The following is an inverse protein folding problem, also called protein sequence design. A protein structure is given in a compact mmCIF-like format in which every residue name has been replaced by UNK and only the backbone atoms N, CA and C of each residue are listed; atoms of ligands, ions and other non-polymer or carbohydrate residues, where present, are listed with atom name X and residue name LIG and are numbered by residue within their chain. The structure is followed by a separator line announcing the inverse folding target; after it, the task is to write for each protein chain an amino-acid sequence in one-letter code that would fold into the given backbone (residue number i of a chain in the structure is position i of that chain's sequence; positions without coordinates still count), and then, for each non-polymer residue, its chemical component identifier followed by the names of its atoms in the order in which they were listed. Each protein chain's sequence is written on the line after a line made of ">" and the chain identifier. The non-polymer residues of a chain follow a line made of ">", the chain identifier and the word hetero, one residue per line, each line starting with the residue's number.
data_IF_695673893267
#
_entry.id   IF_695673893267
#
_cell.length_a   1.000
_cell.length_b   1.000
_cell.length_c   1.000
_cell.angle_alpha   90.00
_cell.angle_beta   90.00
_cell.angle_gamma   90.00
#
_symmetry.space_group_name_H-M   'P 1'
#
loop_
_entity.id
_entity.type
_entity.pdbx_description
1 polymer ?
#
# COMPACT_ATOMS: atom_id res chain seq x y z
N UNK A 1 -14.07 -28.15 16.33
CA UNK A 1 -12.95 -28.23 15.44
C UNK A 1 -13.02 -26.44 15.56
N UNK A 2 -13.62 -25.52 15.50
CA UNK A 2 -13.68 -24.22 15.69
C UNK A 2 -12.47 -23.81 16.83
N UNK A 3 -12.65 -24.51 18.17
CA UNK A 3 -11.99 -24.17 19.63
C UNK A 3 -10.60 -24.73 19.38
N UNK A 4 -10.24 -25.50 18.39
CA UNK A 4 -9.07 -25.85 18.27
C UNK A 4 -8.21 -25.23 17.24
N UNK A 5 -8.82 -24.60 16.09
CA UNK A 5 -8.27 -24.12 15.26
C UNK A 5 -8.14 -22.61 15.39
N UNK A 6 -8.92 -21.97 16.45
CA UNK A 6 -9.23 -20.59 17.02
C UNK A 6 -9.27 -21.05 18.66
N UNK A 7 -8.65 -21.02 19.28
CA UNK A 7 -8.80 -21.22 20.90
C UNK A 7 -9.38 -20.00 21.44
N UNK A 8 -8.82 -19.17 21.47
CA UNK A 8 -9.10 -17.58 21.89
C UNK A 8 -10.75 -17.04 21.38
N UNK A 9 -11.36 -17.27 20.91
CA UNK A 9 -12.23 -16.96 20.14
C UNK A 9 -13.40 -17.51 20.60
N UNK A 10 -14.39 -16.66 21.43
CA UNK A 10 -15.90 -16.75 22.52
C UNK A 10 -16.52 -18.01 22.01
N UNK A 11 -16.50 -19.50 22.79
CA UNK A 11 -17.08 -20.27 22.72
C UNK A 11 -18.99 -20.03 22.38
N UNK A 12 -19.32 -19.29 22.77
CA UNK A 12 -21.04 -19.36 22.77
C UNK A 12 -21.39 -18.05 21.39
N UNK A 13 -20.28 -17.64 20.95
CA UNK A 13 -20.63 -16.95 19.68
C UNK A 13 -19.98 -17.97 18.46
N UNK A 14 -19.34 -18.66 18.71
CA UNK A 14 -18.49 -19.49 17.45
C UNK A 14 -19.11 -20.85 17.74
N UNK A 15 -20.57 -21.17 17.62
CA UNK A 15 -20.91 -22.86 17.22
C UNK A 15 -20.60 -23.06 16.11
N UNK A 16 -20.79 -22.10 14.93
CA UNK A 16 -20.71 -22.56 13.71
C UNK A 16 -19.25 -21.68 13.06
N UNK A 17 -18.24 -22.28 12.09
CA UNK A 17 -17.66 -21.53 11.25
C UNK A 17 -17.47 -21.94 10.22
N UNK A 18 -17.38 -20.99 8.68
CA UNK A 18 -17.65 -21.26 7.57
C UNK A 18 -15.89 -21.30 7.52
N UNK A 19 -15.12 -21.86 6.64
CA UNK A 19 -13.72 -21.35 6.14
C UNK A 19 -13.61 -21.64 5.22
N UNK A 20 -12.45 -21.04 4.41
CA UNK A 20 -12.14 -20.94 3.15
C UNK A 20 -11.19 -20.38 2.76
N UNK A 21 -10.87 -20.44 1.75
CA UNK A 21 -8.89 -19.87 1.29
C UNK A 21 -9.35 -18.47 1.10
N UNK A 22 -8.20 -18.02 1.16
CA UNK A 22 -8.20 -16.19 0.41
C UNK A 22 -6.87 -15.85 0.40
N UNK A 23 -6.65 -14.94 -0.65
CA UNK A 23 -5.19 -14.40 -0.66
C UNK A 23 -4.67 -13.29 0.38
N UNK A 24 -3.84 -13.21 0.92
CA UNK A 24 -3.35 -11.89 1.24
C UNK A 24 -2.05 -11.41 0.67
N UNK A 25 -2.48 -10.38 -0.10
CA UNK A 25 -1.54 -9.09 -0.70
C UNK A 25 -1.30 -8.11 -0.13
N UNK A 26 0.23 -8.14 -0.07
CA UNK A 26 0.97 -7.14 -0.15
C UNK A 26 0.79 -5.84 -0.69
N UNK A 27 -0.31 -5.17 -1.05
CA UNK A 27 -0.29 -3.85 -1.76
C UNK A 27 0.70 -2.84 -2.19
N UNK A 28 1.77 -3.18 -1.25
CA UNK A 28 2.98 -1.81 -1.65
C UNK A 28 4.05 -2.81 -2.61
N UNK A 29 4.11 -4.35 -2.13
CA UNK A 29 4.82 -4.69 -2.83
C UNK A 29 4.07 -5.48 -4.28
N UNK A 30 2.65 -5.11 -4.67
CA UNK A 30 2.38 -5.46 -5.28
C UNK A 30 2.30 -4.48 -6.84
N UNK A 31 1.80 -3.38 -5.94
CA UNK A 31 2.57 -2.01 -6.89
C UNK A 31 3.83 -1.71 -7.13
N UNK A 32 4.99 -2.06 -6.43
CA UNK A 32 6.28 -2.20 -6.59
C UNK A 32 6.39 -3.25 -7.42
N UNK A 33 6.00 -3.99 -7.53
CA UNK A 33 6.16 -4.95 -9.05
C UNK A 33 6.10 -4.99 -10.42
N UNK A 34 4.52 -4.27 -10.32
CA UNK A 34 4.08 -3.55 -11.27
C UNK A 34 4.59 -2.58 -12.45
N UNK A 35 5.51 -1.42 -11.06
CA UNK A 35 6.01 -0.48 -11.43
C UNK A 35 7.45 -0.71 -11.77
N UNK A 36 7.78 -2.21 -11.40
CA UNK A 36 9.27 -2.66 -11.79
C UNK A 36 9.19 -3.36 -13.46
N UNK A 37 7.79 -3.83 -13.41
CA UNK A 37 7.47 -4.99 -15.06
C UNK A 37 7.66 -3.52 -15.85
N UNK A 38 6.65 -2.58 -15.49
CA UNK A 38 6.41 -1.21 -16.54
C UNK A 38 8.15 -0.78 -16.75
N UNK A 39 8.87 -0.20 -16.10
CA UNK A 39 10.07 0.25 -16.17
C UNK A 39 10.62 -1.05 -17.53
N UNK A 40 11.28 -2.20 -16.95
CA UNK A 40 11.54 -3.23 -17.74
C UNK A 40 10.63 -3.42 -19.29
N UNK A 41 9.43 -2.56 -19.09
CA UNK A 41 8.65 -2.68 -20.65
C UNK A 41 9.15 -1.25 -21.44
N UNK A 42 10.00 -0.61 -20.82
CA UNK A 42 10.43 0.25 -21.54
C UNK A 42 9.99 1.66 -20.91
N UNK A 43 8.56 1.95 -19.88
CA UNK A 43 7.80 3.29 -19.36
C UNK A 43 9.16 3.77 -18.28
N UNK A 44 9.14 5.42 -18.04
CA UNK A 44 9.69 5.92 -17.09
C UNK A 44 9.04 6.23 -15.89
N UNK A 45 9.28 5.70 -14.46
CA UNK A 45 8.34 6.15 -13.41
C UNK A 45 9.57 6.92 -12.49
N UNK A 46 8.93 8.02 -12.20
CA UNK A 46 9.36 9.20 -11.21
C UNK A 46 8.71 9.11 -10.09
N UNK A 47 9.11 8.68 -8.42
CA UNK A 47 8.52 9.36 -7.41
C UNK A 47 8.60 10.68 -6.73
N UNK A 48 8.05 11.07 -6.07
CA UNK A 48 8.53 12.76 -5.51
C UNK A 48 8.06 13.78 -6.86
N UNK A 49 7.68 13.52 -7.68
CA UNK A 49 7.06 14.49 -8.67
C UNK A 49 5.43 14.85 -8.61
N UNK A 50 5.58 16.21 -8.35
CA UNK A 50 3.84 16.46 -7.82
C UNK A 50 3.34 17.11 -9.29
N UNK A 51 2.44 16.53 -9.55
CA UNK A 51 1.93 17.72 -10.89
C UNK A 51 0.72 18.63 -10.39
N UNK A 52 1.03 19.65 -10.75
CA UNK A 52 0.72 21.42 -10.20
C UNK A 52 0.04 21.86 -11.79
N UNK A 53 -0.07 21.21 -12.53
CA UNK A 53 -0.76 22.12 -13.95
C UNK A 53 -0.69 21.20 -15.67
N UNK A 54 -1.37 21.59 -16.10
CA UNK A 54 -1.53 20.84 -17.64
C UNK A 54 -0.75 22.14 -18.58
N UNK A 55 0.01 21.26 -19.45
CA UNK A 55 0.50 22.00 -20.78
C UNK A 55 -0.99 22.29 -21.95
N UNK A 56 -0.40 22.69 -23.04
CA UNK A 56 -1.85 23.40 -23.90
C UNK A 56 -3.05 23.89 -23.45
N UNK A 57 -4.10 24.41 -24.30
CA UNK A 57 -4.95 25.77 -23.31
C UNK A 57 -6.18 24.38 -23.87
N UNK A 58 -6.78 24.37 -24.81
CA UNK A 58 -8.11 23.56 -25.24
C UNK A 58 -7.70 22.02 -25.06
N UNK A 59 -6.60 21.66 -25.38
CA UNK A 59 -6.30 20.30 -24.94
C UNK A 59 -5.04 20.30 -24.08
N UNK A 60 -5.11 19.27 -23.34
CA UNK A 60 -3.59 18.94 -22.39
C UNK A 60 -3.01 18.02 -23.48
N UNK A 61 -1.73 18.77 -23.16
CA UNK A 61 -0.45 17.96 -24.19
C UNK A 61 0.52 17.84 -23.34
N UNK A 62 0.28 17.37 -21.91
CA UNK A 62 1.03 17.31 -21.09
C UNK A 62 0.88 17.79 -19.98
N UNK A 63 1.67 17.26 -18.68
CA UNK A 63 1.99 18.43 -17.32
C UNK A 63 3.15 18.88 -16.95
N UNK A 64 2.58 20.08 -16.31
CA UNK A 64 4.04 20.63 -15.54
C UNK A 64 4.01 19.53 -14.47
N UNK A 65 5.17 19.33 -13.63
CA UNK A 65 5.47 19.01 -12.45
C UNK A 65 6.57 19.46 -11.62
N UNK A 66 6.64 19.59 -10.10
CA UNK A 66 7.43 19.66 -9.07
C UNK A 66 8.16 18.58 -8.37
N UNK A 67 9.06 18.73 -8.53
CA UNK A 67 10.43 18.15 -7.69
C UNK A 67 10.24 18.26 -6.39
N UNK A 68 10.00 17.58 -5.38
CA UNK A 68 9.81 17.74 -4.12
C UNK A 68 11.47 17.96 -3.74
N UNK A 69 12.18 16.97 -4.32
CA UNK A 69 13.62 16.55 -3.56
C UNK A 69 14.39 17.98 -4.53
N UNK A 70 14.22 18.43 -5.43
CA UNK A 70 15.09 19.90 -5.92
C UNK A 70 14.41 20.90 -5.77
N UNK A 71 13.19 21.00 -5.94
CA UNK A 71 12.54 22.38 -5.87
C UNK A 71 12.46 22.69 -7.48
N UNK A 72 12.64 22.03 -8.14
CA UNK A 72 12.92 22.10 -9.80
C UNK A 72 11.57 21.82 -10.66
N UNK A 73 11.00 22.69 -11.27
CA UNK A 73 9.73 22.66 -12.39
C UNK A 73 10.16 21.75 -13.47
N UNK A 74 9.56 20.92 -13.45
CA UNK A 74 9.75 19.93 -14.94
C UNK A 74 8.25 20.13 -15.78
N UNK A 75 8.41 19.76 -17.38
CA UNK A 75 7.33 19.54 -17.82
C UNK A 75 7.62 18.50 -18.86
N UNK A 76 6.35 17.41 -18.61
CA UNK A 76 6.69 16.64 -19.47
C UNK A 76 5.51 16.32 -20.55
N UNK A 77 5.72 16.64 -21.71
CA UNK A 77 5.27 16.34 -22.81
C UNK A 77 4.26 15.30 -23.23
N UNK A 78 3.05 14.66 -23.57
CA UNK A 78 2.41 13.62 -23.68
C UNK A 78 1.41 13.99 -24.83
N UNK A 79 0.88 12.86 -25.65
CA UNK A 79 -0.30 12.69 -26.69
C UNK A 79 -1.43 12.87 -25.61
N UNK A 80 -1.32 11.92 -24.60
CA UNK A 80 -2.86 11.79 -23.65
C UNK A 80 -2.03 11.72 -22.46
N UNK A 81 -2.84 12.34 -21.28
CA UNK A 81 -2.49 12.42 -19.91
C UNK A 81 -3.75 11.48 -18.84
N UNK A 82 -3.56 10.60 -18.46
CA UNK A 82 -3.96 9.94 -17.49
C UNK A 82 -4.21 10.35 -16.08
N UNK A 83 -5.36 10.83 -15.50
CA UNK A 83 -5.49 11.08 -14.05
C UNK A 83 -6.20 9.41 -13.53
N UNK A 84 -4.83 9.10 -12.61
CA UNK A 84 -5.16 7.75 -12.08
C UNK A 84 -5.10 8.17 -10.57
N UNK A 85 -5.20 9.37 -10.02
CA UNK A 85 -4.79 10.11 -8.95
C UNK A 85 -5.13 9.71 -7.37
N UNK A 86 -5.87 8.69 -7.47
CA UNK A 86 -6.74 8.10 -6.26
C UNK A 86 -7.59 9.26 -5.33
N UNK A 87 -7.32 9.32 -4.09
CA UNK A 87 -7.64 10.26 -3.32
C UNK A 87 -7.64 11.84 -4.24
N UNK A 88 -6.58 11.90 -5.08
CA UNK A 88 -6.47 13.24 -5.43
C UNK A 88 -7.20 13.71 -6.78
N UNK A 89 -8.18 12.37 -7.41
CA UNK A 89 -8.71 12.62 -8.79
C UNK A 89 -9.33 13.72 -8.52
N UNK A 90 -9.81 14.52 -7.84
CA UNK A 90 -11.15 15.51 -7.92
C UNK A 90 -10.04 16.95 -7.87
N UNK A 91 -8.61 16.49 -7.23
CA UNK A 91 -7.71 17.54 -6.84
C UNK A 91 -7.28 17.94 -8.94
N UNK A 92 -6.99 16.62 -9.24
CA UNK A 92 -6.44 16.73 -10.28
C UNK A 92 -7.13 17.47 -11.77
N UNK A 93 -8.69 16.81 -11.85
CA UNK A 93 -9.28 17.39 -12.26
C UNK A 93 -9.87 18.86 -12.59
N UNK A 94 -9.34 19.40 -11.25
CA UNK A 94 -9.45 20.86 -11.04
C UNK A 94 -8.64 21.51 -12.44
N UNK A 95 -7.51 20.81 -12.35
CA UNK A 95 -6.12 21.53 -13.43
C UNK A 95 -7.32 21.41 -14.70
N UNK A 96 -8.17 21.00 -15.21
CA UNK A 96 -8.84 20.89 -16.67
C UNK A 96 -9.68 21.98 -16.58
N UNK A 97 -10.46 22.33 -15.50
CA UNK A 97 -11.15 23.24 -15.63
C UNK A 97 -12.20 23.22 -13.84
N UNK A 98 -12.87 24.33 -13.69
CA UNK A 98 -13.92 24.23 -12.62
C UNK A 98 -14.89 23.11 -12.55
N UNK A 99 -15.11 22.23 -11.75
CA UNK A 99 -15.48 21.04 -12.15
C UNK A 99 -15.95 20.60 -10.14
N UNK A 100 -17.52 20.01 -10.54
CA UNK A 100 -17.70 19.83 -9.63
C UNK A 100 -16.80 18.50 -9.13
N UNK A 101 -16.63 18.30 -7.72
CA UNK A 101 -16.66 17.39 -6.97
C UNK A 101 -17.24 15.56 -7.39
N UNK A 102 -16.45 14.75 -7.68
CA UNK A 102 -17.14 13.32 -8.55
C UNK A 102 -16.79 12.44 -6.81
N UNK A 103 -15.90 12.86 -5.85
CA UNK A 103 -15.45 11.87 -4.74
C UNK A 103 -15.96 11.82 -3.88
N UNK A 104 -16.38 11.02 -2.93
CA UNK A 104 -16.46 11.36 -1.16
C UNK A 104 -15.37 10.72 -0.38
N UNK A 105 -14.52 10.48 -0.26
CA UNK A 105 -13.18 10.16 0.50
C UNK A 105 -13.79 9.15 2.03
N UNK A 106 -13.19 8.02 2.24
CA UNK A 106 -13.57 7.77 3.51
C UNK A 106 -12.43 7.19 3.87
N UNK A 107 -12.25 7.17 4.78
CA UNK A 107 -10.95 7.04 5.89
C UNK A 107 -11.62 5.54 6.27
N UNK A 108 -10.31 4.71 6.63
CA UNK A 108 -10.32 3.60 7.34
C UNK A 108 -9.11 3.21 7.81
N UNK A 109 -9.09 2.80 9.24
CA UNK A 109 -7.72 2.46 9.67
C UNK A 109 -7.51 0.72 10.38
N UNK A 110 -6.30 0.93 10.59
CA UNK A 110 -6.13 -0.43 11.19
C UNK A 110 -5.07 0.04 12.21
N UNK A 111 -4.97 -1.13 13.15
CA UNK A 111 -3.72 -0.99 14.22
C UNK A 111 -3.63 -2.46 14.75
N UNK A 112 -2.64 -2.85 14.96
CA UNK A 112 -1.52 -3.81 14.69
C UNK A 112 -1.01 -4.12 16.59
N UNK A 113 -1.89 -5.31 17.31
CA UNK A 113 -0.88 -5.90 18.51
C UNK A 113 -0.04 -6.40 18.29
N UNK A 114 0.80 -6.97 19.08
CA UNK A 114 1.71 -8.10 19.81
C UNK A 114 0.67 -9.36 19.30
N UNK A 115 1.10 -10.66 18.64
CA UNK A 115 0.19 -11.90 18.53
C UNK A 115 0.05 -12.57 19.66
N UNK A 116 0.94 -12.14 21.03
CA UNK A 116 0.78 -12.81 22.31
C UNK A 116 -0.54 -11.94 23.01
N UNK A 117 -1.00 -10.96 22.78
CA UNK A 117 -1.84 -10.15 23.40
C UNK A 117 -2.96 -10.58 22.71
N UNK A 118 -3.16 -11.00 21.00
CA UNK A 118 -4.41 -11.82 20.26
C UNK A 118 -3.94 -13.01 19.34
N UNK A 119 -3.94 -13.73 19.94
CA UNK A 119 -3.15 -15.02 19.21
C UNK A 119 -4.04 -15.18 18.16
N UNK A 120 -4.20 -15.01 16.94
CA UNK A 120 -5.08 -15.65 16.16
C UNK A 120 -4.15 -16.85 15.14
N UNK A 121 -4.87 -17.66 14.88
CA UNK A 121 -4.02 -18.52 13.73
C UNK A 121 -4.77 -18.15 12.44
N UNK A 122 -5.55 -17.68 12.27
CA UNK A 122 -6.20 -17.61 10.54
C UNK A 122 -6.40 -16.22 10.59
N UNK A 123 -7.32 -15.38 9.44
CA UNK A 123 -7.67 -14.83 9.02
C UNK A 123 -8.89 -14.70 10.02
N UNK A 124 -9.56 -14.44 11.19
CA UNK A 124 -10.94 -14.12 11.51
C UNK A 124 -11.49 -12.67 11.12
N UNK A 125 -13.19 -13.31 10.94
CA UNK A 125 -13.94 -12.29 10.28
C UNK A 125 -15.20 -11.92 11.45
N UNK A 126 -14.91 -10.74 12.10
CA UNK A 126 -16.21 -10.35 13.02
C UNK A 126 -17.18 -9.79 12.11
N UNK A 127 -18.18 -9.37 13.12
CA UNK A 127 -19.10 -8.56 12.88
C UNK A 127 -19.11 -7.02 14.30
N UNK A 128 -18.79 -5.91 14.00
CA UNK A 128 -18.55 -4.73 14.56
C UNK A 128 -20.25 -4.28 14.68
N UNK A 129 -20.41 -3.66 15.75
CA UNK A 129 -21.76 -3.18 17.02
C UNK A 129 -22.17 -2.29 15.58
N UNK A 130 -21.52 -1.74 14.44
CA UNK A 130 -22.54 -1.43 13.55
C UNK A 130 -23.01 -2.07 11.88
N UNK A 131 -23.00 -3.31 12.51
CA UNK A 131 -22.98 -4.48 11.46
C UNK A 131 -21.97 -4.73 10.36
N UNK A 132 -20.89 -3.69 10.36
CA UNK A 132 -19.62 -4.34 8.87
C UNK A 132 -18.68 -5.35 9.78
N UNK A 133 -18.18 -6.17 8.62
CA UNK A 133 -16.82 -6.68 8.29
C UNK A 133 -16.00 -5.60 9.16
N UNK A 134 -14.99 -6.66 10.70
CA UNK A 134 -13.76 -6.21 11.26
C UNK A 134 -13.55 -7.75 10.65
N UNK A 135 -11.99 -7.35 10.46
CA UNK A 135 -10.66 -8.44 10.12
C UNK A 135 -9.83 -8.74 11.19
N UNK A 136 -9.56 -9.70 11.64
CA UNK A 136 -8.18 -9.80 12.51
C UNK A 136 -7.34 -11.06 11.93
N UNK A 137 -6.28 -10.45 11.39
CA UNK A 137 -5.63 -10.93 10.32
C UNK A 137 -4.00 -11.07 11.61
N UNK A 138 -3.19 -12.72 11.12
CA UNK A 138 -1.77 -13.00 11.71
C UNK A 138 -0.51 -12.27 10.88
N UNK A 139 -0.13 -11.62 11.53
CA UNK A 139 1.27 -11.44 10.21
C UNK A 139 2.74 -11.18 10.80
N UNK A 140 3.34 -12.27 11.03
CA UNK A 140 4.87 -12.35 11.68
C UNK A 140 4.11 -12.05 13.36
N UNK A 141 4.97 -11.62 14.08
CA UNK A 141 4.76 -11.08 15.37
C UNK A 141 3.58 -10.43 15.95
N UNK A 142 2.59 -9.99 14.92
CA UNK A 142 1.55 -9.56 15.05
C UNK A 142 0.47 -9.65 14.98
N UNK A 143 -1.05 -9.58 15.17
CA UNK A 143 -1.96 -9.67 14.52
C UNK A 143 -2.55 -7.89 14.35
N UNK A 144 -2.79 -8.06 13.24
CA UNK A 144 -3.39 -6.43 12.97
C UNK A 144 -4.77 -6.76 12.51
N UNK A 145 -5.69 -5.56 12.70
CA UNK A 145 -7.07 -5.84 12.82
C UNK A 145 -7.82 -4.27 12.30
N UNK A 146 -8.84 -4.40 11.57
CA UNK A 146 -9.26 -3.40 10.40
C UNK A 146 -10.33 -4.26 9.63
N UNK A 147 -11.20 -3.66 9.32
CA UNK A 147 -11.05 -1.91 9.12
C UNK A 147 -12.46 -0.96 9.23
N UNK A 148 -11.69 0.52 9.81
CA UNK A 148 -13.33 1.16 10.08
C UNK A 148 -13.61 1.47 8.65
N UNK A 149 -14.68 2.76 8.47
CA UNK A 149 -15.52 2.99 7.37
C UNK A 149 -15.93 4.73 7.73
N UNK A 150 -14.99 5.16 7.75
CA UNK A 150 -15.70 6.63 8.53
C UNK A 150 -15.76 7.74 7.43
N UNK A 151 -16.70 8.54 6.74
CA UNK A 151 -16.14 9.68 5.92
C UNK A 151 -15.28 10.96 6.73
N UNK A 152 -14.74 10.86 5.82
CA UNK A 152 -13.50 11.82 5.86
C UNK A 152 -14.02 13.63 4.80
N UNK A 153 -13.93 14.35 5.85
CA UNK A 153 -14.16 15.57 5.15
C UNK A 153 -13.54 16.82 4.73
N UNK A 154 -11.97 16.17 5.45
CA UNK A 154 -10.75 17.15 5.28
C UNK A 154 -10.44 16.87 3.61
N UNK A 155 -9.27 17.98 3.01
CA UNK A 155 -8.85 16.97 1.89
C UNK A 155 -7.64 16.16 2.29
N UNK A 156 -7.86 15.26 0.79
CA UNK A 156 -7.06 13.89 0.65
C UNK A 156 -5.22 14.59 1.43
N UNK A 157 -5.22 13.90 2.19
CA UNK A 157 -4.03 13.79 2.77
C UNK A 157 -2.94 12.18 2.75
N UNK A 158 -1.48 12.03 2.57
CA UNK A 158 -0.95 10.81 2.18
C UNK A 158 -1.12 10.43 4.23
N UNK A 159 -0.85 11.20 5.05
CA UNK A 159 -1.27 10.42 6.44
C UNK A 159 -2.32 11.38 6.62
N UNK A 160 -3.55 10.17 6.32
CA UNK A 160 -5.03 10.70 7.50
C UNK A 160 -4.12 10.20 9.31
N UNK A 161 -5.13 10.93 9.89
CA UNK A 161 -5.20 10.70 11.67
C UNK A 161 -5.61 9.43 11.97
N UNK A 162 -5.38 8.42 12.66
CA UNK A 162 -6.38 7.64 13.57
C UNK A 162 -6.74 8.13 14.89
N UNK A 163 -8.26 8.02 14.58
CA UNK A 163 -8.95 8.45 15.82
C UNK A 163 -8.85 7.25 17.10
N UNK A 164 -8.89 7.85 18.11
CA UNK A 164 -9.40 7.02 19.46
C UNK A 164 -11.06 6.47 18.75
N UNK A 165 -11.80 7.48 18.32
CA UNK A 165 -13.16 6.45 18.19
C UNK A 165 -12.91 5.32 17.59
N UNK A 166 -12.72 5.34 16.54
CA UNK A 166 -11.97 4.17 15.70
C UNK A 166 -10.70 2.98 16.11
N UNK A 167 -10.49 3.30 17.08
CA UNK A 167 -9.71 2.35 17.72
C UNK A 167 -10.31 1.95 18.56
N UNK A 168 -11.22 2.31 19.25
CA UNK A 168 -12.28 1.76 20.55
C UNK A 168 -13.13 1.12 19.73
N UNK A 169 -13.48 1.37 18.45
CA UNK A 169 -14.72 0.25 17.82
C UNK A 169 -13.69 -0.93 17.50
N UNK A 170 -12.55 -0.83 16.69
CA UNK A 170 -11.71 -2.16 16.44
C UNK A 170 -11.45 -2.88 17.98
N UNK A 171 -11.22 -2.71 18.84
CA UNK A 171 -10.53 -2.83 20.09
C UNK A 171 -12.00 -3.81 20.72
N UNK A 172 -13.42 -2.76 21.02
CA UNK A 172 -14.31 -3.16 21.37
C UNK A 172 -14.84 -4.56 21.14
N UNK A 173 -14.54 -4.61 19.40
CA UNK A 173 -15.35 -5.83 18.17
C UNK A 173 -13.99 -6.98 18.91
N UNK A 174 -13.19 -6.81 18.84
CA UNK A 174 -11.95 -7.72 19.47
C UNK A 174 -12.81 -8.21 20.56
N UNK A 175 -13.34 -7.61 21.63
CA UNK A 175 -13.64 -7.99 23.11
C UNK A 175 -15.12 -8.71 23.05
N UNK A 176 -15.68 -8.33 22.11
CA UNK A 176 -17.13 -9.02 22.12
C UNK A 176 -16.81 -10.27 21.17
N UNK A 177 -16.06 -11.04 20.51
CA UNK A 177 -15.73 -12.18 19.88
C UNK A 177 -14.58 -13.34 20.41
N UNK A 178 -13.74 -12.35 21.19
CA UNK A 178 -12.67 -13.12 21.94
C UNK A 178 -12.44 -13.16 23.41
N UNK A 179 -12.50 -14.12 23.65
CA UNK A 179 -12.00 -14.00 25.58
C UNK A 179 -10.80 -13.20 26.26
N UNK A 180 -10.22 -12.22 25.64
CA UNK A 180 -9.56 -11.12 25.39
C UNK A 180 -9.65 -9.63 25.23
N UNK A 181 -9.31 -9.09 26.14
CA UNK A 181 -9.75 -7.92 26.47
C UNK A 181 -8.55 -6.82 26.13
N UNK A 182 -8.43 -6.00 25.02
CA UNK A 182 -6.93 -5.53 24.35
C UNK A 182 -7.89 -3.86 25.24
N UNK A 183 -6.28 -2.86 25.09
CA UNK A 183 -6.44 -1.76 25.38
C UNK A 183 -5.53 -0.64 24.42
N UNK A 184 -6.16 0.38 24.65
CA UNK A 184 -5.04 0.99 23.50
C UNK A 184 -3.51 1.74 23.69
N UNK A 185 -2.79 0.81 25.07
CA UNK A 185 -1.83 0.64 25.26
C UNK A 185 -0.76 -0.27 24.66
N UNK A 186 -1.80 -1.13 23.88
CA UNK A 186 -1.03 -2.94 23.75
C UNK A 186 -0.84 -2.63 21.83
N UNK A 187 -1.68 -1.17 21.19
CA UNK A 187 -1.63 -1.11 20.08
C UNK A 187 0.04 -0.91 19.68
N UNK A 188 0.76 -2.00 18.69
CA UNK A 188 2.16 -1.29 18.59
C UNK A 188 2.70 -0.71 17.43
N UNK A 189 1.33 -0.47 16.35
CA UNK A 189 1.42 -0.22 15.03
C UNK A 189 -0.22 0.74 14.57
N UNK A 190 -0.41 1.35 14.12
CA UNK A 190 -1.64 1.99 13.40
C UNK A 190 -1.08 2.67 12.45
N UNK A 191 -2.24 2.58 11.50
CA UNK A 191 -2.04 3.81 10.39
C UNK A 191 -3.43 3.69 9.57
N UNK A 192 -3.65 4.36 8.66
CA UNK A 192 -5.20 5.12 8.09
C UNK A 192 -4.65 5.16 6.56
N UNK A 193 -5.78 5.07 6.21
CA UNK A 193 -5.82 5.38 4.85
C UNK A 193 -7.16 5.92 3.87
N UNK A 194 -7.39 6.59 2.77
CA UNK A 194 -8.70 7.24 2.17
C UNK A 194 -9.09 6.31 0.67
N UNK A 195 -10.13 5.60 1.21
CA UNK A 195 -10.94 5.04 0.05
C UNK A 195 -11.65 6.56 -1.03
N UNK A 196 -11.14 6.48 -2.27
CA UNK A 196 -11.43 7.09 -3.03
C UNK A 196 -13.15 7.12 -3.11
N UNK A 197 -14.40 7.25 -2.92
CA UNK A 197 -15.73 6.51 -3.16
C UNK A 197 -16.24 7.68 -4.10
N UNK A 198 -17.06 6.93 -5.52
CA UNK A 198 -17.64 7.46 -6.85
C UNK A 198 -18.99 7.96 -5.97
N UNK A 199 -19.20 9.74 -5.78
CA UNK A 199 -20.36 10.04 -5.33
C UNK A 199 -21.86 10.08 -6.10
N UNK A 200 -22.30 9.21 -5.30
CA UNK A 200 -24.05 9.44 -5.98
C UNK A 200 -24.77 10.03 -5.31
N UNK A 201 -25.86 10.62 -5.64
CA UNK A 201 -26.79 11.62 -4.69
C UNK A 201 -27.72 10.79 -3.77
N UNK A 202 -27.84 10.82 -2.68
CA UNK A 202 -28.70 10.40 -1.62
C UNK A 202 -27.84 9.30 -0.84
N UNK A 203 -26.25 8.32 -1.05
CA UNK A 203 -25.98 7.25 -0.68
C UNK A 203 -25.45 7.43 0.55
N UNK A 204 -25.24 6.88 1.50
CA UNK A 204 -24.27 6.74 3.05
C UNK A 204 -23.19 5.75 2.16
N UNK A 205 -21.21 6.52 2.76
CA UNK A 205 -20.76 5.60 2.66
C UNK A 205 -20.63 4.40 2.06
N UNK A 206 -21.12 3.06 3.09
CA UNK A 206 -21.46 2.29 3.13
C UNK A 206 -22.05 1.53 1.98
N UNK A 207 -23.26 2.93 1.51
CA UNK A 207 -23.64 1.83 0.00
C UNK A 207 -22.90 2.49 -1.33
N UNK A 208 -22.28 3.66 -1.21
CA UNK A 208 -21.56 4.03 -2.59
C UNK A 208 -20.73 2.75 -3.03
N UNK A 209 -21.08 2.79 -4.41
CA UNK A 209 -20.53 1.82 -5.36
C UNK A 209 -18.58 1.76 -4.95
N UNK A 210 -18.29 0.95 -5.02
CA UNK A 210 -16.92 0.74 -5.09
C UNK A 210 -16.35 -0.07 -6.28
N UNK A 211 -17.21 0.16 -7.61
CA UNK A 211 -17.28 0.16 -8.92
C UNK A 211 -16.01 1.19 -9.27
N UNK A 212 -15.29 1.09 -10.12
CA UNK A 212 -14.32 1.98 -11.29
C UNK A 212 -15.38 2.25 -11.45
N UNK A 213 -14.80 3.50 -12.13
CA UNK A 213 -15.41 4.46 -13.59
C UNK A 213 -14.16 5.31 -14.40
N UNK A 214 -14.49 5.47 -15.57
CA UNK A 214 -13.45 6.03 -16.58
C UNK A 214 -14.14 6.98 -17.27
N UNK A 215 -13.71 8.21 -17.44
CA UNK A 215 -14.13 9.40 -18.08
C UNK A 215 -13.16 9.81 -18.44
N UNK A 216 -13.47 10.82 -19.60
CA UNK A 216 -12.38 11.88 -20.32
C UNK A 216 -13.08 13.23 -19.99
N UNK A 217 -12.17 14.03 -19.57
CA UNK A 217 -12.54 15.22 -18.85
C UNK A 217 -12.26 16.30 -19.96
N UNK A 218 -12.88 17.71 -19.44
CA UNK A 218 -13.06 18.66 -21.09
C UNK A 218 -11.88 18.75 -21.89
N UNK A 219 -10.64 18.66 -21.24
CA UNK A 219 -9.09 18.79 -21.98
C UNK A 219 -8.47 17.59 -22.46
N UNK A 220 -9.49 16.85 -22.47
CA UNK A 220 -9.02 14.69 -22.66
C UNK A 220 -8.27 14.22 -21.68
N UNK A 221 -8.27 15.03 -20.66
CA UNK A 221 -7.64 14.14 -19.64
C UNK A 221 -8.17 12.97 -19.04
N UNK A 222 -7.84 11.79 -19.55
CA UNK A 222 -8.31 10.69 -19.40
C UNK A 222 -8.46 10.05 -17.82
N UNK A 223 -9.39 10.11 -16.62
CA UNK A 223 -9.61 9.83 -15.40
C UNK A 223 -10.17 8.62 -15.02
N UNK A 224 -9.46 7.77 -14.09
CA UNK A 224 -10.42 6.72 -13.73
C UNK A 224 -9.72 6.74 -11.67
N UNK A 225 -11.52 6.67 -11.44
CA UNK A 225 -11.58 6.46 -9.81
C UNK A 225 -12.36 5.22 -9.15
N UNK A 226 -12.45 4.69 -8.35
CA UNK A 226 -13.36 3.98 -7.28
C UNK A 226 -12.49 3.00 -7.88
N UNK A 227 -12.93 1.53 -7.74
CA UNK A 227 -12.93 0.09 -7.88
C UNK A 227 -12.40 -0.59 -6.73
N UNK A 228 -11.25 -1.76 -6.86
CA UNK A 228 -10.51 -2.26 -5.85
C UNK A 228 -9.51 -2.27 -6.38
N UNK A 229 -8.32 -2.64 -5.47
CA UNK A 229 -7.31 -3.20 -6.27
C UNK A 229 -6.95 -4.30 -6.60
N UNK A 230 -7.61 -5.31 -6.54
CA UNK A 230 -8.06 -6.84 -6.87
C UNK A 230 -8.34 -6.30 -8.62
N UNK A 231 -9.00 -5.86 -8.51
CA UNK A 231 -9.73 -5.49 -10.23
C UNK A 231 -8.87 -4.84 -11.19
N UNK A 232 -7.64 -4.31 -10.89
CA UNK A 232 -6.55 -3.10 -11.51
C UNK A 232 -6.19 -3.81 -12.91
N UNK A 233 -6.35 -4.73 -13.18
CA UNK A 233 -5.89 -5.00 -14.99
C UNK A 233 -7.25 -5.07 -15.29
N UNK A 234 -8.19 -5.18 -15.01
CA UNK A 234 -9.49 -4.89 -15.72
C UNK A 234 -9.88 -3.17 -15.74
N UNK A 235 -9.37 -2.62 -14.82
CA UNK A 235 -9.02 -1.26 -15.13
C UNK A 235 -8.24 -0.60 -15.76
N UNK A 236 -7.29 -1.09 -15.65
CA UNK A 236 -6.26 -0.28 -16.62
C UNK A 236 -6.48 -0.81 -18.24
N UNK A 237 -7.45 -2.00 -18.86
CA UNK A 237 -7.78 -2.02 -20.11
C UNK A 237 -8.77 -1.01 -20.56
N UNK A 238 -9.99 -0.75 -19.10
CA UNK A 238 -10.85 -0.13 -19.70
C UNK A 238 -10.37 1.50 -19.90
N UNK A 239 -9.73 1.99 -19.02
CA UNK A 239 -8.45 3.14 -19.05
C UNK A 239 -7.63 2.89 -20.59
N UNK A 240 -6.92 1.88 -20.88
CA UNK A 240 -6.70 1.82 -22.49
C UNK A 240 -7.14 1.93 -23.51
N UNK A 241 -8.39 1.38 -23.35
CA UNK A 241 -9.52 1.53 -24.40
C UNK A 241 -9.79 2.99 -24.48
N UNK A 242 -10.10 4.21 -23.72
CA UNK A 242 -10.65 5.50 -23.40
C UNK A 242 -9.06 6.26 -24.32
N UNK A 243 -7.74 5.67 -24.09
CA UNK A 243 -6.57 6.28 -24.58
C UNK A 243 -6.41 6.16 -25.66
N UNK A 244 -6.55 4.79 -26.27
CA UNK A 244 -6.86 4.64 -27.85
C UNK A 244 -7.85 6.02 -28.84
N UNK A 245 -8.69 5.44 -28.00
CA UNK A 245 -9.99 6.45 -28.19
C UNK A 245 -9.22 7.80 -28.77
N UNK A 246 -8.89 8.39 -27.69
CA UNK A 246 -8.41 10.08 -27.57
C UNK A 246 -7.05 10.05 -28.60
N UNK A 247 -6.20 9.24 -28.76
CA UNK A 247 -5.13 9.23 -29.58
C UNK A 247 -5.51 8.90 -30.94
N UNK A 248 -6.72 7.91 -31.19
CA UNK A 248 -7.39 7.87 -32.78
C UNK A 248 -7.53 9.47 -33.32
N UNK A 249 -8.72 9.91 -32.02
CA UNK A 249 -9.04 10.85 -32.46
C UNK A 249 -8.48 12.13 -32.89
N UNK A 250 -6.88 12.33 -32.36
CA UNK A 250 -5.96 13.05 -32.35
C UNK A 250 -5.45 12.77 -33.53
N UNK A 251 -4.76 11.81 -33.98
CA UNK A 251 -4.22 11.59 -35.39
C UNK A 251 -5.44 11.36 -36.21
N UNK A 252 -5.89 12.69 -37.03
CA UNK A 252 -6.33 12.87 -38.22
C UNK A 252 -5.67 11.58 -39.34
N UNK A 253 -6.22 10.15 -39.50
CA UNK A 253 -5.60 9.53 -40.38
C UNK A 253 -4.83 9.06 -40.89
N UNK A 254 -3.66 8.41 -40.39
CA UNK A 254 -2.37 7.64 -40.52
C UNK A 254 -1.97 6.97 -39.81
N UNK A 255 -2.38 6.28 -38.65
CA UNK A 255 -1.79 5.18 -37.76
C UNK A 255 -2.53 4.38 -36.97
N UNK A 256 -3.23 3.19 -37.01
CA UNK A 256 -4.00 2.32 -36.05
C UNK A 256 -2.74 2.20 -35.49
N UNK A 257 -2.41 2.66 -34.17
CA UNK A 257 -1.94 2.41 -32.97
C UNK A 257 -3.06 1.16 -32.53
N UNK A 258 -3.04 0.10 -32.84
CA UNK A 258 -3.68 -0.68 -32.25
C UNK A 258 -3.33 -1.35 -30.59
N UNK A 259 -3.45 -0.81 -29.86
CA UNK A 259 -3.20 -1.24 -28.23
C UNK A 259 -3.55 -2.56 -28.45
N UNK A 260 -3.23 -3.68 -29.08
CA UNK A 260 -3.43 -5.30 -29.04
C UNK A 260 -3.73 -5.69 -27.46
N UNK A 261 -4.59 -5.39 -27.14
CA UNK A 261 -5.15 -6.16 -25.34
C UNK A 261 -3.84 -6.46 -24.43
N UNK A 262 -4.30 -6.69 -23.29
CA UNK A 262 -2.93 -6.22 -22.39
C UNK A 262 -2.56 -7.89 -22.27
N UNK A 263 -1.41 -8.14 -22.37
CA UNK A 263 -0.47 -9.25 -22.22
C UNK A 263 -0.07 -9.59 -20.81
N UNK A 264 -0.50 -8.41 -20.03
CA UNK A 264 0.06 -8.71 -18.78
C UNK A 264 -0.67 -9.65 -17.82
N UNK A 265 -2.20 -10.44 -18.05
CA UNK A 265 -2.18 -12.04 -17.68
C UNK A 265 -2.06 -12.86 -17.97
N UNK A 266 -0.71 -12.70 -18.71
CA UNK A 266 -0.07 -14.02 -18.54
C UNK A 266 1.30 -14.32 -18.42
N UNK A 267 1.52 -13.11 -17.85
CA UNK A 267 3.26 -12.67 -17.60
C UNK A 267 3.14 -12.45 -15.81
N UNK A 268 3.90 -13.00 -15.25
CA UNK A 268 4.45 -13.27 -14.26
C UNK A 268 4.94 -12.29 -13.82
N UNK A 269 4.75 -11.45 -12.64
CA UNK A 269 5.35 -10.19 -12.19
C UNK A 269 6.48 -10.28 -11.49
N UNK A 270 7.99 -9.33 -11.32
CA UNK A 270 8.98 -9.45 -10.92
C UNK A 270 8.69 -10.19 -9.28
N UNK A 271 9.85 -11.39 -8.63
CA UNK A 271 9.64 -11.79 -7.78
C UNK A 271 8.39 -13.51 -7.79
N UNK A 272 7.39 -12.92 -8.59
CA UNK A 272 6.17 -14.22 -8.90
C UNK A 272 6.44 -15.36 -9.45
N UNK A 273 7.72 -15.21 -10.00
CA UNK A 273 7.85 -16.57 -10.64
C UNK A 273 8.94 -17.30 -9.27
N UNK A 274 8.12 -18.45 -8.43
CA UNK A 274 8.82 -19.07 -7.26
C UNK A 274 7.92 -20.71 -7.51
N UNK A 275 8.63 -21.43 -6.99
CA UNK A 275 7.96 -22.71 -6.61
C UNK A 275 6.58 -22.29 -5.66
N UNK A 276 6.11 -23.36 -6.08
CA UNK A 276 4.34 -23.41 -5.27
C UNK A 276 4.13 -24.27 -4.04
N UNK A 277 5.63 -24.25 -3.44
CA UNK A 277 5.69 -24.43 -1.88
C UNK A 277 7.15 -23.55 -1.52
N UNK A 278 5.75 -22.82 -1.11
CA UNK A 278 6.90 -21.41 -0.31
C UNK A 278 7.48 -21.85 1.02
N UNK A 279 6.94 -22.54 1.82
CA UNK A 279 7.72 -23.56 3.31
C UNK A 279 8.59 -24.04 2.57
N UNK A 280 8.60 -25.40 1.66
CA UNK A 280 10.03 -25.62 1.29
C UNK A 280 11.05 -24.56 0.97
N UNK A 281 10.40 -23.83 0.42
CA UNK A 281 11.70 -22.79 -0.04
C UNK A 281 12.44 -22.24 0.40
N UNK A 282 10.88 -21.65 1.66
CA UNK A 282 11.94 -21.05 2.82
C UNK A 282 12.84 -22.13 3.48
N UNK A 283 12.69 -23.48 4.34
CA UNK A 283 13.61 -24.26 4.52
C UNK A 283 14.72 -24.58 3.50
N UNK A 284 14.51 -24.61 2.56
CA UNK A 284 15.75 -24.62 1.61
C UNK A 284 16.51 -23.29 1.74
N UNK A 285 16.31 -22.64 1.58
CA UNK A 285 17.09 -20.73 2.03
C UNK A 285 17.51 -20.29 3.16
N UNK A 286 16.94 -21.03 4.21
CA UNK A 286 17.17 -21.25 5.62
C UNK A 286 18.63 -22.06 5.97
N UNK A 287 18.37 -22.83 5.26
CA UNK A 287 19.54 -24.22 5.53
C UNK A 287 20.95 -23.75 4.35
N UNK A 288 20.70 -23.13 3.12
CA UNK A 288 21.58 -22.59 2.33
C UNK A 288 22.87 -21.54 3.11
N UNK A 289 21.68 -20.47 3.54
CA UNK A 289 22.48 -19.05 3.81
C UNK A 289 22.85 -19.47 5.52
N UNK A 290 22.27 -20.22 6.38
CA UNK A 290 22.21 -20.01 7.56
C UNK A 290 21.20 -19.16 8.25
N UNK A 291 20.09 -18.51 7.92
CA UNK A 291 19.48 -18.30 8.32
C UNK A 291 18.03 -18.98 9.41
N UNK A 292 17.65 -18.15 10.31
CA UNK A 292 16.74 -18.60 11.10
C UNK A 292 15.52 -18.51 10.28
N UNK A 293 14.28 -19.42 10.26
CA UNK A 293 13.30 -20.01 9.52
C UNK A 293 12.40 -18.95 9.26
N UNK A 294 11.91 -18.39 10.65
CA UNK A 294 11.21 -17.43 10.20
C UNK A 294 11.46 -16.07 9.46
N UNK A 295 12.92 -15.77 9.45
CA UNK A 295 13.74 -14.86 8.08
C UNK A 295 13.21 -14.83 6.65
N UNK A 296 13.88 -16.16 6.52
CA UNK A 296 13.33 -16.78 5.87
C UNK A 296 12.10 -17.26 5.21
N UNK A 297 11.04 -17.60 5.53
CA UNK A 297 9.66 -17.47 5.44
C UNK A 297 9.32 -16.15 5.01
N UNK A 298 9.19 -14.75 5.49
CA UNK A 298 9.49 -13.72 5.46
C UNK A 298 10.23 -13.04 4.31
N UNK A 299 11.02 -13.71 4.00
CA UNK A 299 12.07 -13.17 2.50
C UNK A 299 11.50 -13.88 1.61
N UNK A 300 11.06 -15.16 1.44
CA UNK A 300 10.15 -15.88 0.31
C UNK A 300 9.25 -14.96 0.01
N UNK A 301 8.37 -14.68 1.09
CA UNK A 301 6.98 -13.99 1.46
C UNK A 301 6.96 -13.22 0.00
N UNK A 302 7.90 -11.80 0.69
CA UNK A 302 8.21 -10.59 0.40
C UNK A 302 9.10 -10.43 -0.85
N UNK A 303 9.97 -11.11 -1.85
CA UNK A 303 10.74 -11.26 -2.78
C UNK A 303 10.81 -12.58 -3.57
N UNK A 304 9.67 -13.26 -2.96
CA UNK A 304 9.79 -14.46 -3.97
C UNK A 304 11.06 -14.93 -4.66
N UNK A 305 10.78 -15.33 -5.91
CA UNK A 305 12.15 -15.61 -6.58
C UNK A 305 13.38 -14.81 -6.62
N UNK A 306 13.00 -13.63 -6.06
CA UNK A 306 14.07 -12.36 -6.08
C UNK A 306 14.85 -12.36 -4.82
N UNK A 307 14.44 -13.18 -3.54
CA UNK A 307 14.96 -13.56 -2.61
C UNK A 307 16.93 -13.57 -2.54
N UNK A 308 17.27 -14.50 -3.42
CA UNK A 308 18.80 -14.68 -3.10
C UNK A 308 18.96 -13.63 -3.53
N UNK A 309 18.72 -13.02 -4.68
CA UNK A 309 19.44 -11.12 -5.00
C UNK A 309 19.58 -10.54 -3.76
N UNK A 310 18.12 -10.55 -2.88
CA UNK A 310 18.64 -9.39 -1.82
C UNK A 310 19.44 -9.68 -0.96
N UNK A 311 19.47 -11.41 -0.41
CA UNK A 311 20.38 -11.82 0.25
C UNK A 311 21.96 -11.38 0.35
N UNK A 312 22.12 -11.62 -1.42
CA UNK A 312 23.82 -11.31 -1.96
C UNK A 312 24.03 -10.02 -1.99
N UNK A 313 23.32 -9.31 -1.12
CA UNK A 313 23.12 -7.59 -1.36
C UNK A 313 23.73 -7.53 0.50
N UNK A 314 23.48 -8.65 1.27
CA UNK A 314 23.66 -8.55 2.87
C UNK A 314 22.66 -9.06 3.26
N UNK A 315 23.04 -9.68 4.27
CA UNK A 315 22.50 -11.15 4.91
C UNK A 315 22.73 -11.13 6.75
N UNK A 316 23.24 -9.69 7.11
CA UNK A 316 23.26 -9.32 8.34
C UNK A 316 22.15 -8.64 8.45
N UNK A 317 21.68 -9.33 10.24
CA UNK A 317 20.58 -8.24 10.62
C UNK A 317 21.03 -6.51 11.02
N UNK A 318 20.27 -5.76 10.81
CA UNK A 318 20.48 -4.42 10.58
C UNK A 318 20.56 -3.64 12.01
N UNK A 319 20.17 -4.70 12.92
CA UNK A 319 20.49 -4.73 14.63
C UNK A 319 20.38 -5.82 15.12
N UNK A 320 20.75 -6.16 16.36
CA UNK A 320 20.87 -7.48 17.27
C UNK A 320 19.59 -8.01 17.41
N UNK A 321 19.28 -9.03 17.04
CA UNK A 321 17.59 -9.63 17.51
C UNK A 321 16.82 -8.99 15.89
N UNK A 322 17.07 -8.33 15.17
CA UNK A 322 16.17 -7.48 14.13
C UNK A 322 15.93 -8.89 13.18
N UNK A 323 14.67 -9.09 13.06
CA UNK A 323 14.40 -9.87 11.29
C UNK A 323 14.74 -9.33 10.08
N UNK A 324 14.86 -8.08 10.19
CA UNK A 324 15.15 -7.06 8.95
C UNK A 324 16.89 -7.29 8.81
N UNK A 325 16.97 -7.44 7.55
CA UNK A 325 18.22 -7.74 6.87
C UNK A 325 19.20 -6.31 6.18
N UNK A 326 20.14 -6.30 5.99
CA UNK A 326 20.84 -5.06 5.26
C UNK A 326 20.63 -4.70 4.32
N UNK A 327 20.60 -6.55 3.45
CA UNK A 327 20.66 -6.19 2.22
C UNK A 327 18.76 -6.00 1.28
N UNK A 328 18.27 -5.61 2.29
CA UNK A 328 16.68 -5.29 2.26
C UNK A 328 16.84 -3.93 1.73
N UNK A 329 17.33 -3.20 3.12
CA UNK A 329 18.03 -1.82 2.79
C UNK A 329 18.56 -1.65 1.32
N UNK A 330 19.50 -2.24 1.31
CA UNK A 330 20.58 -2.19 -0.41
C UNK A 330 19.40 -2.03 -0.92
N UNK A 331 18.29 -3.34 -1.18
CA UNK A 331 17.40 -3.52 -2.47
C UNK A 331 16.41 -2.37 -2.44
N UNK A 332 15.81 -2.12 -1.37
CA UNK A 332 14.63 -0.81 -1.34
C UNK A 332 15.09 0.40 -2.04
N UNK A 333 16.77 0.51 -1.74
CA UNK A 333 17.34 2.03 -2.55
C UNK A 333 16.98 1.56 -4.02
N UNK A 334 18.42 0.46 -4.46
CA UNK A 334 19.05 0.27 -5.83
C UNK A 334 17.64 -0.10 -6.67
N UNK A 335 16.75 -0.77 -6.11
CA UNK A 335 15.17 -1.51 -7.15
C UNK A 335 14.37 -1.08 -6.92
N UNK A 336 13.96 -0.65 -5.33
CA UNK A 336 12.00 -0.21 -5.22
C UNK A 336 12.46 1.64 -5.35
N UNK A 337 13.63 1.91 -5.37
CA UNK A 337 13.66 3.40 -5.51
C UNK A 337 13.08 4.22 -4.22
N UNK A 338 13.92 3.43 -2.97
CA UNK A 338 13.18 4.08 -1.62
C UNK A 338 14.70 5.79 -1.83
N UNK A 339 14.12 6.53 -1.40
CA UNK A 339 14.94 7.58 -0.94
C UNK A 339 15.05 8.50 0.35
N UNK A 340 14.26 7.92 1.59
CA UNK A 340 13.79 8.43 2.45
C UNK A 340 13.91 7.03 3.82
N UNK A 341 14.00 7.39 5.05
CA UNK A 341 13.81 6.44 5.77
C UNK A 341 12.53 5.90 5.90
N UNK A 342 11.10 6.63 5.76
CA UNK A 342 10.04 6.49 5.84
C UNK A 342 9.44 5.49 4.60
N UNK A 343 10.29 5.57 3.43
CA UNK A 343 10.13 4.80 2.69
C UNK A 343 10.28 3.13 2.82
N UNK A 344 11.45 3.12 3.53
CA UNK A 344 11.82 1.79 4.15
C UNK A 344 11.14 1.16 4.82
N UNK A 345 11.07 1.60 5.99
CA UNK A 345 10.37 0.99 7.02
C UNK A 345 8.95 1.06 7.58
N UNK A 346 8.32 2.27 6.48
CA UNK A 346 6.66 1.89 6.03
C UNK A 346 6.19 1.49 4.89
N UNK A 347 7.26 1.78 3.73
CA UNK A 347 6.35 1.62 1.95
C UNK A 347 6.89 0.54 1.52
N UNK A 348 8.69 -0.26 1.84
CA UNK A 348 8.88 -1.33 1.45
C UNK A 348 9.12 -2.75 2.09
N UNK A 349 9.16 -2.54 3.50
CA UNK A 349 8.97 -3.44 4.43
C UNK A 349 7.81 -3.52 5.11
N UNK A 350 6.99 -2.44 5.68
CA UNK A 350 5.87 -2.52 6.43
C UNK A 350 6.38 -2.41 7.87
N UNK A 351 7.50 -2.51 8.45
CA UNK A 351 7.95 -3.28 10.01
C UNK A 351 7.31 -1.93 10.68
N UNK A 352 6.98 -0.46 9.99
CA UNK A 352 6.47 0.77 11.28
C UNK A 352 5.13 -0.23 11.64
N UNK A 353 4.44 -0.89 10.82
CA UNK A 353 3.52 -1.33 11.64
C UNK A 353 3.40 -3.05 12.01
N UNK A 354 4.16 -4.22 11.56
CA UNK A 354 4.18 -5.14 11.46
C UNK A 354 5.50 -5.60 12.56
N UNK A 355 6.83 -4.66 13.17
CA UNK A 355 7.45 -4.96 14.22
C UNK A 355 6.98 -4.41 15.53
N UNK A 356 6.93 -5.05 16.12
CA UNK A 356 6.36 -4.47 17.60
C UNK A 356 7.70 -3.86 18.22
N UNK A 357 8.93 -4.35 17.78
CA UNK A 357 10.33 -3.65 18.05
C UNK A 357 10.68 -2.26 17.44
N UNK A 358 9.85 -2.02 16.00
CA UNK A 358 10.59 -1.54 15.36
C UNK A 358 11.27 -0.09 15.80
N UNK A 359 11.18 0.83 17.27
CA UNK A 359 12.09 1.54 17.34
C UNK A 359 13.49 0.92 17.52
N UNK A 360 14.32 0.02 17.52
CA UNK A 360 15.03 -0.39 17.44
C UNK A 360 15.70 -1.09 16.29
N UNK A 361 15.37 -0.47 14.72
CA UNK A 361 15.81 -0.81 13.56
C UNK A 361 15.96 0.92 13.06
N UNK A 362 14.57 1.96 13.37
CA UNK A 362 14.84 3.47 13.21
C UNK A 362 16.45 4.04 13.01
N UNK A 363 17.48 3.69 13.85
CA UNK A 363 18.43 4.68 14.07
C UNK A 363 19.39 3.64 12.66
N UNK A 364 19.66 2.63 13.36
CA UNK A 364 20.60 1.37 12.26
C UNK A 364 20.09 1.33 10.96
N UNK A 365 18.81 1.90 10.19
CA UNK A 365 18.23 1.72 8.66
C UNK A 365 18.72 3.00 8.39
N UNK A 366 18.37 4.26 9.39
CA UNK A 366 18.84 5.40 8.92
C UNK A 366 20.30 5.94 8.99
N UNK A 367 21.48 5.01 9.39
CA UNK A 367 22.71 4.74 9.43
C UNK A 367 23.09 4.01 7.97
N UNK A 368 22.54 3.36 7.71
CA UNK A 368 22.77 2.72 6.68
C UNK A 368 22.18 3.14 5.32
N UNK A 369 21.16 4.03 5.47
CA UNK A 369 20.48 4.81 4.10
C UNK A 369 21.30 5.74 4.05
N UNK A 370 21.74 6.33 5.35
CA UNK A 370 23.12 7.67 4.81
C UNK A 370 24.24 7.37 4.31
N UNK A 371 24.90 6.22 4.61
CA UNK A 371 25.71 5.37 3.42
C UNK A 371 25.62 5.34 2.27
N UNK A 372 24.19 5.02 1.82
CA UNK A 372 23.82 4.51 0.09
C UNK A 372 23.75 5.90 -0.30
N UNK A 373 22.71 6.87 0.33
CA UNK A 373 22.22 7.90 -0.10
C UNK A 373 23.60 9.23 -0.23
N UNK A 374 24.13 8.75 0.57
CA UNK A 374 25.04 10.55 1.02
C UNK A 374 24.68 11.46 2.05
N UNK A 375 23.60 11.14 2.50
CA UNK A 375 23.16 12.11 4.00
C UNK A 375 24.14 12.42 4.66
N UNK A 376 23.81 13.44 5.11
CA UNK A 376 25.22 14.09 5.78
C UNK A 376 24.23 14.03 7.45
N UNK A 377 25.05 13.70 8.55
CA UNK A 377 24.37 13.77 9.98
C UNK A 377 23.42 14.56 10.13
N UNK A 378 23.42 15.51 9.62
CA UNK A 378 21.86 16.46 10.05
C UNK A 378 20.79 16.02 9.27
N UNK A 379 21.09 15.39 8.16
CA UNK A 379 20.07 14.50 7.40
C UNK A 379 19.72 13.73 7.80
N UNK A 380 20.25 12.63 8.31
CA UNK A 380 20.19 11.64 8.83
C UNK A 380 19.35 11.67 10.53
N UNK A 381 19.42 13.01 11.05
CA UNK A 381 19.00 13.42 12.64
C UNK A 381 17.58 13.55 11.98
N UNK A 382 17.37 14.37 10.91
CA UNK A 382 16.21 14.88 10.65
C UNK A 382 15.23 13.79 9.80
N UNK A 383 15.85 12.44 9.50
CA UNK A 383 14.94 11.34 9.07
C UNK A 383 14.28 11.14 10.24
N UNK A 384 15.50 10.66 10.92
CA UNK A 384 14.57 9.97 12.19
C UNK A 384 13.66 10.35 12.86
N UNK A 385 14.13 11.78 13.37
CA UNK A 385 13.41 12.49 14.18
C UNK A 385 11.63 12.83 13.40
N UNK A 386 11.77 12.71 12.15
CA UNK A 386 10.60 12.70 11.27
C UNK A 386 9.46 12.05 11.49
N UNK A 387 10.47 10.41 11.30
CA UNK A 387 9.75 9.59 11.47
C UNK A 387 9.26 8.83 12.69
N UNK A 388 9.72 9.33 13.76
CA UNK A 388 9.44 8.52 15.22
C UNK A 388 8.53 9.81 15.57
N UNK A 389 8.57 11.35 15.09
CA UNK A 389 6.96 12.19 15.32
C UNK A 389 5.39 11.68 14.74
N UNK A 390 6.04 10.87 13.29
CA UNK A 390 4.93 10.44 12.35
C UNK A 390 3.92 9.06 13.55
N UNK A 391 5.39 7.89 13.99
CA UNK A 391 4.65 7.27 14.82
C UNK A 391 4.25 7.59 15.95
N UNK A 392 4.85 8.46 17.10
CA UNK A 392 4.26 9.34 17.99
C UNK A 392 2.46 9.44 17.72
N UNK A 393 2.65 10.37 16.38
CA UNK A 393 1.24 11.00 16.06
C UNK A 393 0.25 9.74 15.78
N UNK A 394 0.77 8.51 15.05
CA UNK A 394 0.14 7.93 14.99
C UNK A 394 -0.84 6.55 15.95
N UNK A 395 0.18 6.58 17.62
CA UNK A 395 -0.31 6.35 18.30
C UNK A 395 -0.62 7.23 19.66
N UNK A 396 -0.67 8.08 19.08
CA UNK A 396 -1.74 9.43 20.45
C UNK A 396 -3.07 9.23 20.14
N UNK A 397 -3.55 8.88 19.12
CA UNK A 397 -4.86 8.69 18.71
C UNK A 397 -5.68 9.85 19.22
N UNK A 398 -5.93 10.56 18.29
CA UNK A 398 -6.56 12.06 18.60
C UNK A 398 -7.84 12.61 17.85
#
# INVERSE_FOLDING_TARGET
>A
EVAQNEPALRAEKSRYAVTFREYLTDDCRLVLANLRDAVASGAQVANYLSVDGLLGENQAEGVTAQCALTGRSIQVKAAVVVNATGPWVDATRQLEADVEPRLVLSRGIHVAVRRTDLPVNNLVTMTGSDGRPVFALPRGPVTYLGTTDTRHLEPATHHPSVEQIDVDFLLTTVEDHFDISLTPKQVTGAWAGLRPLISKPEQTTSELSRKDEVWVGPRGVVTVAGGKLTGYLQMADDVLESVDTQLSAQQSLNSSAVFSGTTSTSKTLPGGDIASDLSLAAQTLAADHDLALPIAERLVRRYGSETEAVITLGKEPVAPGAHLLSGEIVWAVQVDGALFLDDVLVRRTGSMWFDPEVGVLIEPVAEQLAGLLGWTSEQTSEQISLLERQQETDLTFI
#
